data_IF_393105880287
#
_entry.id   IF_393105880287
#
_cell.length_a   1.000
_cell.length_b   1.000
_cell.length_c   1.000
_cell.angle_alpha   90.00
_cell.angle_beta   90.00
_cell.angle_gamma   90.00
#
_symmetry.space_group_name_H-M   'P 1'
#
loop_
_entity.id
_entity.type
_entity.pdbx_description
1 polymer ?
#
# COMPACT_ATOMS: atom_id res chain seq x y z
N UNK A 1 25.51 -6.13 -50.87
CA UNK A 1 26.18 -5.47 -49.91
C UNK A 1 25.54 -4.40 -48.93
N UNK A 2 24.56 -5.62 -48.46
CA UNK A 2 23.79 -4.28 -47.50
C UNK A 2 24.20 -4.52 -45.77
N UNK A 3 24.97 -3.12 -44.84
CA UNK A 3 25.69 -2.92 -44.10
C UNK A 3 24.68 -2.98 -43.06
N UNK A 4 24.68 -4.10 -42.45
CA UNK A 4 24.06 -4.34 -40.88
C UNK A 4 24.72 -3.21 -40.07
N UNK A 5 24.25 -2.30 -38.93
CA UNK A 5 24.18 -1.71 -37.95
C UNK A 5 24.54 -2.55 -36.84
N UNK A 6 25.43 -2.64 -35.94
CA UNK A 6 25.78 -3.16 -34.65
C UNK A 6 25.49 -2.49 -33.64
N UNK A 7 23.91 -3.00 -33.05
CA UNK A 7 23.63 -2.48 -31.60
C UNK A 7 24.40 -3.02 -30.36
N UNK A 8 25.86 -2.33 -30.24
CA UNK A 8 26.80 -2.71 -28.90
C UNK A 8 27.07 -1.42 -28.19
N UNK A 9 26.83 -1.36 -26.96
CA UNK A 9 27.29 -0.03 -25.98
C UNK A 9 26.33 1.31 -25.96
N UNK A 10 24.93 1.31 -25.41
CA UNK A 10 24.18 1.91 -24.46
C UNK A 10 25.11 1.36 -23.12
N UNK A 11 25.79 2.27 -23.03
CA UNK A 11 26.59 2.06 -21.50
C UNK A 11 25.50 3.34 -20.51
N UNK A 12 24.60 2.67 -19.43
CA UNK A 12 24.02 3.05 -19.20
C UNK A 12 24.59 4.06 -18.21
N UNK A 13 24.70 5.26 -18.11
CA UNK A 13 24.94 6.69 -17.34
C UNK A 13 23.91 6.38 -16.28
N UNK A 14 24.94 5.47 -15.31
CA UNK A 14 23.83 5.68 -13.62
C UNK A 14 23.63 7.33 -13.35
N UNK A 15 22.72 7.20 -12.93
CA UNK A 15 21.82 9.07 -12.69
C UNK A 15 23.06 9.77 -11.43
N UNK A 16 23.57 10.56 -11.65
CA UNK A 16 24.19 11.49 -11.05
C UNK A 16 23.22 12.07 -9.71
N UNK A 17 22.31 11.93 -10.27
CA UNK A 17 20.83 12.14 -9.26
C UNK A 17 20.37 11.23 -8.39
N UNK A 18 21.12 10.31 -8.45
CA UNK A 18 20.77 8.92 -7.01
C UNK A 18 21.24 9.46 -5.62
N UNK A 19 22.69 9.83 -6.46
CA UNK A 19 23.54 10.35 -5.28
C UNK A 19 23.91 11.38 -4.43
N UNK A 20 23.13 12.63 -5.16
CA UNK A 20 22.69 13.78 -4.47
C UNK A 20 21.43 13.73 -3.23
N UNK A 21 20.51 12.67 -3.91
CA UNK A 21 19.55 12.53 -3.18
C UNK A 21 19.87 12.02 -2.06
N UNK A 22 20.73 11.07 -1.83
CA UNK A 22 21.41 10.28 -0.91
C UNK A 22 22.05 10.92 0.21
N UNK A 23 22.66 12.15 -0.27
CA UNK A 23 23.52 12.67 0.60
C UNK A 23 22.81 13.79 1.40
N UNK A 24 21.67 14.65 0.76
CA UNK A 24 20.17 15.14 1.50
C UNK A 24 19.86 14.62 2.17
N UNK A 25 19.45 12.86 2.48
CA UNK A 25 18.56 12.31 3.00
C UNK A 25 19.20 12.25 4.64
N UNK A 26 20.56 11.70 4.38
CA UNK A 26 21.11 11.88 5.67
C UNK A 26 21.58 12.88 7.14
N UNK A 27 20.84 14.05 6.59
CA UNK A 27 20.53 15.24 7.62
C UNK A 27 19.56 15.60 7.82
N UNK A 28 18.11 14.63 7.61
CA UNK A 28 16.97 15.23 8.14
C UNK A 28 16.55 14.63 8.76
N UNK A 29 15.58 15.10 10.12
CA UNK A 29 14.77 14.08 11.23
C UNK A 29 13.90 13.39 10.36
N UNK A 30 12.98 12.12 11.38
CA UNK A 30 13.03 11.24 10.65
C UNK A 30 11.24 11.43 10.39
N UNK A 31 10.72 12.77 10.21
CA UNK A 31 9.40 13.77 9.97
C UNK A 31 9.69 14.07 8.76
N UNK A 32 10.70 14.48 8.36
CA UNK A 32 10.91 15.26 6.70
C UNK A 32 11.24 13.69 6.01
N UNK A 33 11.54 12.50 6.67
CA UNK A 33 11.54 11.70 5.60
C UNK A 33 10.12 11.13 4.93
N UNK A 34 9.37 11.29 5.41
CA UNK A 34 7.80 10.62 5.21
C UNK A 34 7.07 11.59 3.87
N UNK A 35 7.69 13.08 4.60
CA UNK A 35 7.49 14.30 3.50
C UNK A 35 7.87 13.68 2.16
N UNK A 36 9.24 13.86 2.48
CA UNK A 36 9.85 13.66 0.90
C UNK A 36 9.67 12.32 0.25
N UNK A 37 9.75 10.76 0.70
CA UNK A 37 9.02 9.31 0.08
C UNK A 37 7.70 9.86 0.06
N UNK A 38 6.77 10.05 0.33
CA UNK A 38 5.45 10.90 -0.42
C UNK A 38 5.74 11.57 -1.57
N UNK A 39 6.32 12.87 -1.59
CA UNK A 39 6.26 13.47 -2.74
C UNK A 39 7.31 12.73 -3.74
N UNK A 40 8.05 11.83 -3.30
CA UNK A 40 8.77 11.23 -4.57
C UNK A 40 8.06 10.41 -5.14
N UNK A 41 7.18 9.34 -4.58
CA UNK A 41 6.71 8.30 -5.02
C UNK A 41 5.30 8.99 -5.74
N UNK A 42 4.52 10.52 -5.47
CA UNK A 42 4.01 11.04 -6.29
C UNK A 42 4.31 11.36 -7.57
N UNK A 43 5.63 11.97 -7.57
CA UNK A 43 6.26 12.68 -9.03
C UNK A 43 6.82 10.79 -9.74
N UNK A 44 6.88 10.09 -9.24
CA UNK A 44 6.99 8.69 -9.76
C UNK A 44 5.79 8.16 -10.28
N UNK A 45 5.06 8.27 -9.61
CA UNK A 45 3.33 7.49 -10.20
C UNK A 45 3.15 8.54 -11.44
N UNK A 46 3.17 9.72 -10.97
CA UNK A 46 2.99 10.57 -12.51
C UNK A 46 3.74 10.55 -13.38
N UNK A 47 4.94 10.15 -13.60
CA UNK A 47 5.79 10.08 -14.09
C UNK A 47 5.45 8.78 -15.14
N UNK A 48 5.51 7.79 -14.58
CA UNK A 48 4.83 6.08 -15.12
C UNK A 48 3.56 6.38 -15.72
N UNK A 49 2.52 7.13 -15.31
CA UNK A 49 1.30 7.43 -15.43
C UNK A 49 0.83 8.30 -16.71
N UNK A 50 2.08 8.88 -16.80
CA UNK A 50 2.13 9.40 -18.44
C UNK A 50 2.31 8.71 -19.41
N UNK A 51 3.65 7.31 -19.22
CA UNK A 51 3.63 6.80 -19.72
C UNK A 51 2.99 5.17 -19.91
N UNK A 52 2.58 5.27 -19.29
CA UNK A 52 1.40 3.94 -19.28
C UNK A 52 0.18 4.64 -20.06
N UNK A 53 0.35 5.82 -20.46
CA UNK A 53 -1.46 6.52 -20.86
C UNK A 53 -1.36 6.58 -22.92
N UNK A 54 -0.01 6.19 -23.44
CA UNK A 54 0.22 6.13 -24.69
C UNK A 54 0.26 4.90 -25.09
N UNK A 55 -1.10 4.40 -25.80
CA UNK A 55 -1.50 3.64 -26.99
C UNK A 55 -2.65 2.46 -26.43
N UNK A 56 -3.73 3.46 -26.08
CA UNK A 56 -5.06 3.12 -26.44
C UNK A 56 -5.67 3.34 -28.11
N UNK A 57 -5.47 2.48 -29.27
CA UNK A 57 -5.63 2.80 -29.93
C UNK A 57 -7.23 3.60 -30.66
N UNK A 58 -6.95 4.52 -31.26
CA UNK A 58 -8.54 5.61 -31.46
C UNK A 58 -9.69 4.51 -31.41
N UNK A 59 -9.35 3.61 -32.35
CA UNK A 59 -10.75 2.62 -32.33
C UNK A 59 -11.16 1.78 -31.34
N UNK A 60 -10.56 1.65 -29.99
CA UNK A 60 -10.19 0.96 -28.81
C UNK A 60 -11.50 2.54 -28.08
N UNK A 61 -11.17 3.33 -28.14
CA UNK A 61 -11.58 4.80 -27.43
C UNK A 61 -13.37 5.15 -27.87
N UNK A 62 -13.07 4.65 -29.52
CA UNK A 62 -14.59 5.17 -30.12
C UNK A 62 -15.63 3.35 -29.35
N UNK A 63 -15.07 2.11 -29.12
CA UNK A 63 -15.87 1.28 -28.73
C UNK A 63 -16.52 1.63 -27.53
N UNK A 64 -15.51 2.02 -26.66
CA UNK A 64 -16.00 2.80 -25.04
C UNK A 64 -16.84 3.24 -25.45
N UNK A 65 -16.90 4.44 -25.98
CA UNK A 65 -17.65 5.76 -26.11
C UNK A 65 -19.37 5.22 -26.92
N UNK A 66 -19.29 4.15 -27.76
CA UNK A 66 -20.26 2.59 -28.10
C UNK A 66 -21.03 2.35 -27.06
N UNK A 67 -20.78 1.61 -25.76
CA UNK A 67 -21.35 1.37 -24.86
C UNK A 67 -21.72 1.83 -24.02
N UNK A 68 -21.50 2.82 -24.04
CA UNK A 68 -21.94 4.03 -22.90
C UNK A 68 -23.28 4.27 -22.97
N UNK A 69 -23.88 4.05 -23.96
CA UNK A 69 -25.58 4.62 -24.35
C UNK A 69 -26.11 4.30 -23.17
N UNK A 70 -27.22 4.98 -21.66
CA UNK A 70 -27.95 4.50 -21.33
C UNK A 70 -29.15 4.09 -21.78
N UNK A 71 -30.33 3.36 -21.76
CA UNK A 71 -31.12 2.45 -22.06
C UNK A 71 -32.12 3.00 -21.43
N UNK A 72 -32.59 4.41 -21.43
CA UNK A 72 -33.98 5.03 -21.08
C UNK A 72 -34.99 4.14 -21.17
N UNK A 73 -35.23 3.25 -20.09
CA UNK A 73 -36.31 2.76 -19.86
C UNK A 73 -37.06 3.24 -19.34
N UNK A 74 -38.31 3.83 -20.84
CA UNK A 74 -39.96 3.82 -20.33
C UNK A 74 -40.60 2.97 -19.59
N UNK A 75 -40.78 3.59 -18.04
CA UNK A 75 -41.72 2.45 -17.18
C UNK A 75 -43.23 2.82 -17.67
N UNK A 76 -43.54 1.85 -17.93
CA UNK A 76 -45.43 1.62 -17.93
C UNK A 76 -45.98 1.28 -17.09
N UNK A 77 -46.59 1.95 -16.33
CA UNK A 77 -47.42 1.58 -15.01
C UNK A 77 -48.89 1.28 -15.24
N UNK A 78 -48.90 -0.63 -15.62
CA UNK A 78 -50.15 -1.18 -15.54
C UNK A 78 -50.51 -1.86 -13.99
N UNK A 79 -51.73 -1.56 -13.66
CA UNK A 79 -52.46 -1.69 -12.06
C UNK A 79 -52.41 -3.54 -12.20
N UNK A 80 -52.16 -4.07 -11.13
CA UNK A 80 -52.16 -5.53 -11.60
C UNK A 80 -52.54 -5.58 -10.01
N UNK A 81 -54.28 -6.51 -9.44
CA UNK A 81 -54.84 -6.87 -8.33
C UNK A 81 -54.52 -8.22 -7.92
N UNK A 82 -54.16 -8.70 -6.19
CA UNK A 82 -55.08 -9.17 -5.78
C UNK A 82 -54.47 -11.08 -5.86
N UNK A 83 -54.35 -11.01 -4.99
CA UNK A 83 -54.52 -12.67 -4.48
C UNK A 83 -52.85 -13.47 -4.11
N UNK A 84 -52.45 -13.25 -2.88
CA UNK A 84 -53.08 -14.59 -1.88
C UNK A 84 -52.40 -15.83 -1.69
N UNK A 85 -51.93 -16.48 -0.37
CA UNK A 85 -51.61 -17.31 0.32
C UNK A 85 -50.42 -18.10 -0.20
N UNK A 86 -49.62 -18.77 0.83
CA UNK A 86 -49.58 -19.23 2.16
C UNK A 86 -48.43 -19.23 2.83
N UNK A 87 -48.14 -18.63 4.10
CA UNK A 87 -48.20 -20.06 5.24
C UNK A 87 -46.39 -20.47 5.15
N UNK A 88 -45.83 -20.71 6.06
CA UNK A 88 -44.70 -21.34 6.65
C UNK A 88 -43.71 -20.73 6.95
N UNK A 89 -43.47 -20.01 8.10
CA UNK A 89 -43.17 -20.12 9.21
C UNK A 89 -41.24 -20.42 9.27
N UNK A 90 -40.47 -19.89 10.21
CA UNK A 90 -39.56 -19.77 11.05
C UNK A 90 -38.36 -20.59 11.21
N UNK A 91 -37.16 -20.00 10.92
CA UNK A 91 -36.37 -19.27 12.34
C UNK A 91 -34.92 -19.41 11.66
N UNK A 92 -34.04 -18.45 11.72
CA UNK A 92 -33.51 -17.54 13.04
C UNK A 92 -32.76 -16.73 12.94
N UNK A 93 -32.28 -15.52 13.96
CA UNK A 93 -31.55 -14.86 14.07
C UNK A 93 -30.56 -14.05 13.27
N UNK A 94 -31.08 -12.87 12.41
CA UNK A 94 -29.81 -11.90 12.47
C UNK A 94 -29.62 -10.66 13.94
N UNK A 95 -28.31 -10.41 13.32
CA UNK A 95 -28.01 -9.57 14.51
C UNK A 95 -27.87 -8.68 13.45
N UNK A 96 -28.69 -7.49 13.19
CA UNK A 96 -28.89 -6.15 12.69
C UNK A 96 -28.38 -5.24 13.64
N UNK A 97 -27.01 -4.58 13.33
CA UNK A 97 -26.50 -3.14 14.19
C UNK A 97 -26.67 -1.81 14.57
N UNK A 98 -27.80 -1.17 14.81
CA UNK A 98 -28.44 0.30 14.75
C UNK A 98 -27.35 1.05 14.64
N UNK A 99 -28.03 1.97 13.12
CA UNK A 99 -27.08 2.87 12.79
C UNK A 99 -27.42 3.77 14.00
N UNK A 100 -26.94 4.52 14.80
CA UNK A 100 -26.76 5.55 15.33
C UNK A 100 -26.45 7.34 14.85
N UNK A 101 -27.03 7.66 14.42
CA UNK A 101 -27.38 8.90 13.76
C UNK A 101 -28.32 9.78 14.67
N UNK A 102 -27.63 10.88 15.41
CA UNK A 102 -27.85 11.74 15.94
C UNK A 102 -26.84 12.43 17.15
N UNK A 103 -26.15 13.27 17.13
CA UNK A 103 -25.44 14.50 17.56
C UNK A 103 -25.51 15.84 16.32
N UNK A 104 -26.45 16.45 17.10
CA UNK A 104 -25.95 18.23 16.40
C UNK A 104 -25.53 18.73 17.32
N UNK A 105 -24.52 19.85 16.95
CA UNK A 105 -24.20 21.14 17.90
C UNK A 105 -23.41 21.06 19.09
N UNK A 106 -22.30 21.46 19.11
CA UNK A 106 -21.94 22.96 19.41
C UNK A 106 -20.86 23.19 19.32
N UNK A 107 -20.32 24.03 17.86
CA UNK A 107 -19.17 25.00 18.05
C UNK A 107 -19.01 25.78 19.05
N UNK A 108 -18.24 26.59 19.60
CA UNK A 108 -18.24 27.68 20.84
C UNK A 108 -16.22 27.88 20.43
N UNK A 109 -15.78 28.69 19.76
CA UNK A 109 -14.62 29.11 19.89
C UNK A 109 -14.91 30.00 20.86
N UNK A 110 -13.75 29.64 21.34
CA UNK A 110 -13.60 31.39 22.36
C UNK A 110 -11.83 30.86 23.65
N UNK A 111 -11.12 31.17 22.30
CA UNK A 111 -10.10 32.46 22.93
C UNK A 111 -10.01 32.85 24.35
N UNK A 112 -8.96 32.35 24.72
CA UNK A 112 -8.08 33.50 25.85
C UNK A 112 -7.12 33.33 26.24
N UNK A 113 -6.12 32.92 26.12
CA UNK A 113 -4.59 32.48 27.22
C UNK A 113 -4.67 34.14 27.66
N UNK A 114 -5.00 34.32 28.66
CA UNK A 114 -4.96 35.13 29.36
C UNK A 114 -4.00 35.20 30.73
N UNK A 115 -3.18 34.89 30.56
CA UNK A 115 -1.74 34.97 31.36
C UNK A 115 -1.89 36.11 32.80
N UNK A 116 -2.36 35.63 33.30
CA UNK A 116 -2.33 36.63 34.77
C UNK A 116 -1.80 36.10 36.33
N UNK A 117 -0.38 36.50 35.80
CA UNK A 117 0.97 36.55 37.17
C UNK A 117 0.61 37.43 37.84
N UNK A 118 -0.56 37.03 39.26
CA UNK A 118 -1.09 37.99 40.58
C UNK A 118 0.56 37.96 41.74
N UNK A 119 1.18 38.20 41.28
CA UNK A 119 1.72 39.09 42.53
C UNK A 119 1.54 38.64 43.72
N UNK A 120 1.19 38.15 44.56
CA UNK A 120 1.03 38.81 45.96
C UNK A 120 1.74 39.40 46.51
N UNK A 121 1.02 40.68 46.46
CA UNK A 121 1.95 41.72 47.62
C UNK A 121 1.33 41.77 49.19
N UNK A 122 2.24 40.80 49.88
CA UNK A 122 1.74 40.74 51.25
C UNK A 122 2.10 42.54 51.37
N UNK A 123 0.63 43.13 51.65
CA UNK A 123 0.58 44.11 52.39
C UNK A 123 0.61 43.93 53.78
N UNK A 124 1.72 44.16 54.91
CA UNK A 124 1.76 44.14 56.17
C UNK A 124 1.20 45.65 55.95
N UNK A 125 0.13 45.69 56.74
CA UNK A 125 -0.57 46.72 57.64
C UNK A 125 -0.24 46.69 58.72
N UNK A 126 0.57 48.33 58.72
CA UNK A 126 1.28 48.62 60.07
C UNK A 126 0.68 48.39 61.31
N UNK A 127 1.23 47.57 62.04
CA UNK A 127 0.86 47.50 63.68
C UNK A 127 0.91 49.10 64.17
N UNK A 128 -0.42 49.81 64.32
CA UNK A 128 -0.74 50.55 64.76
C UNK A 128 -0.24 50.91 66.22
N UNK A 129 0.90 51.98 66.93
CA UNK A 129 1.57 52.51 67.64
C UNK A 129 0.43 52.17 68.82
N UNK A 130 0.24 51.59 70.14
CA UNK A 130 0.04 51.71 71.05
C UNK A 130 0.70 52.41 71.88
N UNK A 131 0.11 53.94 71.59
CA UNK A 131 0.35 54.50 72.97
C UNK A 131 -0.17 54.55 74.15
N UNK A 132 0.85 54.47 74.91
CA UNK A 132 0.37 54.20 76.23
C UNK A 132 -0.30 55.45 76.96
N UNK A 133 -0.67 56.47 76.69
CA UNK A 133 -1.67 57.62 76.63
C UNK A 133 -3.31 57.52 77.00
N UNK A 134 -3.63 56.86 77.79
CA UNK A 134 -4.92 56.85 78.48
C UNK A 134 -4.91 57.68 79.36
N UNK A 135 -4.96 59.27 79.03
CA UNK A 135 -5.12 60.02 79.98
C UNK A 135 -6.83 60.24 79.83
N UNK A 136 -7.23 59.13 80.99
CA UNK A 136 -8.67 59.47 81.26
C UNK A 136 -9.12 60.08 82.31
N UNK A 137 -8.28 61.52 82.68
CA UNK A 137 -8.62 62.30 83.81
C UNK A 137 -8.96 63.60 83.50
N UNK A 138 -10.41 63.34 82.95
CA UNK A 138 -11.42 64.40 82.64
C UNK A 138 -12.30 64.93 83.64
N UNK A 139 -13.27 63.70 83.51
CA UNK A 139 -14.43 63.61 84.73
C UNK A 139 -14.02 62.23 85.14
N UNK A 140 -14.11 62.14 86.70
CA UNK A 140 -13.92 60.92 87.34
C UNK A 140 -15.80 61.12 87.43
N UNK A 141 -16.16 60.07 86.67
CA UNK A 141 -17.67 59.29 86.59
C UNK A 141 -17.61 58.19 88.27
N UNK A 142 -18.09 58.50 89.14
CA UNK A 142 -18.42 57.72 90.10
C UNK A 142 -18.83 56.12 89.40
N UNK A 143 -18.57 55.16 90.19
CA UNK A 143 -19.09 53.85 89.75
C UNK A 143 -20.50 53.43 90.14
N UNK A 144 -21.20 54.52 90.44
CA UNK A 144 -22.25 54.92 90.73
C UNK A 144 -23.19 55.71 89.67
N UNK A 145 -22.07 56.17 89.18
CA UNK A 145 -23.38 56.78 87.99
C UNK A 145 -23.63 56.36 87.00
N UNK A 146 -24.64 56.81 86.25
CA UNK A 146 -25.58 56.39 85.22
C UNK A 146 -24.56 55.70 84.17
N UNK A 147 -23.75 56.59 84.16
CA UNK A 147 -22.99 57.03 82.16
C UNK A 147 -21.93 55.93 82.98
N UNK A 148 -21.45 55.35 83.95
CA UNK A 148 -20.21 54.48 84.27
C UNK A 148 -19.65 53.69 83.28
N UNK A 149 -18.97 53.41 82.20
CA UNK A 149 -18.26 52.40 81.32
C UNK A 149 -17.16 51.65 82.05
N UNK A 150 -17.97 50.21 82.22
CA UNK A 150 -17.38 49.41 82.75
C UNK A 150 -16.27 48.53 82.12
N UNK A 151 -16.29 48.59 81.16
CA UNK A 151 -15.28 47.97 79.97
C UNK A 151 -13.87 48.83 79.75
N UNK A 152 -14.34 50.22 80.00
CA UNK A 152 -13.05 51.25 79.68
C UNK A 152 -12.34 51.81 81.37
N UNK A 153 -12.45 50.89 82.25
CA UNK A 153 -12.08 51.37 83.59
C UNK A 153 -10.87 50.49 84.22
N UNK A 154 -9.91 50.10 84.63
CA UNK A 154 -9.15 49.52 85.15
C UNK A 154 -9.80 48.98 86.66
N UNK A 155 -9.15 47.40 87.10
CA UNK A 155 -10.44 47.00 88.41
C UNK A 155 -9.73 47.72 89.25
N UNK A 156 -8.54 48.68 89.86
CA UNK A 156 -7.37 49.42 90.46
C UNK A 156 -8.45 50.37 91.12
N UNK A 157 -9.78 51.03 90.19
CA UNK A 157 -9.77 52.18 90.30
C UNK A 157 -10.73 52.70 90.81
N UNK A 158 -12.01 51.46 91.49
CA UNK A 158 -13.57 51.32 90.86
C UNK A 158 -13.80 52.57 92.19
N UNK A 159 -13.51 52.62 93.21
CA UNK A 159 -13.62 53.60 94.70
C UNK A 159 -12.96 55.15 94.79
N UNK A 160 -13.76 56.07 94.16
CA UNK A 160 -13.30 57.24 94.01
C UNK A 160 -13.39 58.15 95.86
N UNK A 161 -12.00 58.82 96.18
CA UNK A 161 -11.71 59.62 97.32
C UNK A 161 -13.61 60.37 97.76
N UNK A 162 -14.62 60.92 96.65
CA UNK A 162 -15.41 61.31 96.41
C UNK A 162 -16.40 59.90 96.93
N UNK A 163 -16.71 59.41 96.80
CA UNK A 163 -17.67 58.12 97.03
C UNK A 163 -17.77 57.89 98.64
N UNK A 164 -16.68 58.31 99.50
CA UNK A 164 -16.44 57.88 100.64
C UNK A 164 -17.43 58.48 101.53
N UNK A 165 -17.77 59.85 101.20
CA UNK A 165 -19.04 60.61 102.06
C UNK A 165 -20.39 60.00 101.73
N UNK A 166 -20.69 59.18 100.76
CA UNK A 166 -21.97 58.85 100.10
C UNK A 166 -22.14 57.65 101.27
N UNK A 167 -21.35 56.64 101.21
CA UNK A 167 -21.37 55.51 101.27
C UNK A 167 -21.84 55.97 102.94
N UNK A 168 -21.34 57.14 103.69
CA UNK A 168 -21.82 57.55 105.36
C UNK A 168 -23.04 57.93 105.26
N UNK A 169 -23.92 58.13 104.25
CA UNK A 169 -25.49 58.61 104.17
C UNK A 169 -26.37 57.36 104.55
N UNK A 170 -25.92 56.30 103.82
CA UNK A 170 -26.36 55.11 103.31
C UNK A 170 -26.59 53.89 104.81
N UNK A 171 -27.96 53.69 105.40
CA UNK A 171 -28.60 53.26 106.11
C UNK A 171 -27.53 51.62 105.21
N UNK A 172 -27.59 50.55 106.28
CA UNK A 172 -26.78 49.74 106.13
C UNK A 172 -27.91 48.63 105.43
N UNK A 173 -29.09 48.86 104.93
CA UNK A 173 -29.67 47.84 104.26
C UNK A 173 -30.05 48.53 103.35
N UNK A 174 -29.33 49.69 102.84
CA UNK A 174 -29.57 50.53 101.60
C UNK A 174 -28.12 50.10 100.87
N UNK A 175 -26.79 49.97 101.58
CA UNK A 175 -26.14 49.55 101.05
C UNK A 175 -25.78 47.86 100.40
N UNK A 176 -26.58 46.93 101.70
CA UNK A 176 -27.15 45.64 101.20
C UNK A 176 -27.81 45.19 99.86
N UNK A 177 -28.86 46.37 99.84
CA UNK A 177 -29.86 45.76 98.64
C UNK A 177 -29.02 46.66 97.27
N UNK A 178 -28.29 47.67 97.49
CA UNK A 178 -27.27 48.26 96.40
C UNK A 178 -26.28 47.34 95.83
N UNK A 179 -25.43 46.68 96.86
CA UNK A 179 -24.83 45.70 96.74
C UNK A 179 -25.12 44.03 95.77
N UNK A 180 -26.43 43.63 96.67
CA UNK A 180 -26.88 42.65 96.04
C UNK A 180 -27.49 43.38 94.18
N UNK A 181 -27.75 43.98 94.48
CA UNK A 181 -28.43 44.75 92.95
C UNK A 181 -27.09 44.53 91.66
N UNK A 182 -25.99 45.22 92.50
CA UNK A 182 -24.36 44.83 91.32
C UNK A 182 -24.16 43.50 91.21
N UNK A 183 -24.50 42.91 92.07
CA UNK A 183 -24.01 41.50 92.21
C UNK A 183 -24.46 41.13 91.49
N UNK A 184 -26.36 41.14 91.50
CA UNK A 184 -27.36 40.49 90.11
C UNK A 184 -27.03 40.44 89.11
N UNK A 185 -26.56 41.57 88.34
CA UNK A 185 -26.15 42.14 87.46
C UNK A 185 -25.17 42.26 86.99
N UNK A 186 -24.10 42.07 87.91
CA UNK A 186 -22.43 41.51 87.46
C UNK A 186 -22.69 39.93 86.84
N UNK A 187 -23.65 38.86 87.18
CA UNK A 187 -23.71 37.86 87.59
C UNK A 187 -24.66 37.63 85.99
N UNK A 188 -25.52 38.65 85.86
CA UNK A 188 -26.12 38.77 84.55
C UNK A 188 -25.28 38.85 83.46
N UNK A 189 -24.12 39.71 83.34
CA UNK A 189 -23.53 40.10 82.69
C UNK A 189 -22.72 39.18 82.31
N UNK A 190 -21.93 38.49 83.17
CA UNK A 190 -21.64 37.35 83.20
C UNK A 190 -21.94 36.11 82.28
N UNK A 191 -23.47 35.67 82.91
CA UNK A 191 -23.61 34.67 82.15
C UNK A 191 -24.16 35.45 80.27
N UNK A 192 -24.48 36.63 80.13
CA UNK A 192 -24.51 37.14 79.30
C UNK A 192 -22.90 36.61 78.56
N UNK A 193 -22.18 37.41 78.71
CA UNK A 193 -20.79 36.87 77.87
C UNK A 193 -20.47 35.43 78.17
N UNK A 194 -20.93 34.49 79.03
CA UNK A 194 -20.52 32.83 78.60
C UNK A 194 -21.54 32.22 77.52
N UNK A 195 -22.46 33.08 77.40
CA UNK A 195 -24.18 32.53 76.46
C UNK A 195 -23.29 32.99 75.13
N UNK A 196 -22.67 34.60 74.67
CA UNK A 196 -22.35 34.87 73.97
C UNK A 196 -20.69 34.20 72.97
N UNK A 197 -20.11 34.05 74.46
CA UNK A 197 -18.90 32.69 73.82
C UNK A 197 -19.41 31.65 73.47
N UNK A 198 -20.48 31.22 74.40
CA UNK A 198 -20.80 29.98 73.76
C UNK A 198 -21.48 29.49 72.03
N UNK A 199 -22.50 30.98 71.96
CA UNK A 199 -22.68 31.25 70.61
C UNK A 199 -21.91 31.42 69.88
N UNK A 200 -20.11 32.14 69.73
CA UNK A 200 -19.27 32.47 69.29
C UNK A 200 -18.90 30.94 68.46
N UNK A 201 -18.54 30.38 70.28
CA UNK A 201 -18.02 28.87 69.62
C UNK A 201 -18.87 27.95 68.64
N UNK A 202 -19.75 27.83 68.94
CA UNK A 202 -20.90 27.05 67.91
C UNK A 202 -20.98 27.64 66.71
N UNK A 203 -20.99 28.90 66.36
CA UNK A 203 -20.88 29.50 65.25
C UNK A 203 -19.73 29.26 64.19
N UNK A 204 -18.15 28.91 65.35
CA UNK A 204 -17.07 28.75 64.92
C UNK A 204 -16.57 27.50 64.68
N UNK A 205 -17.71 26.21 65.34
CA UNK A 205 -17.47 24.72 65.25
C UNK A 205 -18.65 24.57 63.95
N UNK A 206 -19.78 24.99 63.84
CA UNK A 206 -20.37 25.16 62.63
C UNK A 206 -19.65 25.53 61.16
N UNK A 207 -18.97 26.55 61.35
CA UNK A 207 -18.01 27.27 59.97
C UNK A 207 -16.70 25.73 59.99
N UNK A 208 -16.47 25.52 61.05
CA UNK A 208 -15.48 24.26 60.78
C UNK A 208 -16.03 22.78 59.80
N UNK A 209 -16.82 22.71 60.66
CA UNK A 209 -17.72 21.57 60.31
C UNK A 209 -17.86 21.26 58.68
N UNK A 210 -18.39 23.03 58.30
CA UNK A 210 -19.18 23.04 56.73
C UNK A 210 -18.02 23.20 55.70
N UNK A 211 -16.22 23.69 56.50
CA UNK A 211 -15.44 23.43 55.86
C UNK A 211 -14.72 22.17 55.40
N UNK A 212 -14.99 21.51 56.73
CA UNK A 212 -14.64 20.10 56.66
C UNK A 212 -14.96 19.57 55.77
N UNK A 213 -16.41 19.44 55.28
CA UNK A 213 -17.47 18.59 54.79
C UNK A 213 -17.08 18.90 53.32
N UNK A 214 -16.80 20.47 53.45
CA UNK A 214 -16.60 20.88 51.42
C UNK A 214 -15.17 20.40 51.18
N UNK A 215 -14.08 20.58 51.99
CA UNK A 215 -12.52 19.59 51.86
C UNK A 215 -12.89 17.86 51.55
N UNK A 216 -14.05 17.35 52.14
CA UNK A 216 -13.72 15.73 52.01
C UNK A 216 -14.56 15.93 50.55
N UNK A 217 -15.28 16.50 50.51
CA UNK A 217 -15.95 16.98 48.82
C UNK A 217 -14.99 17.17 47.91
N UNK A 218 -14.28 18.15 47.94
CA UNK A 218 -12.83 18.02 47.01
C UNK A 218 -12.23 17.13 46.58
N UNK A 219 -11.91 16.31 47.88
CA UNK A 219 -10.88 15.21 48.36
C UNK A 219 -11.36 14.09 47.04
N UNK A 220 -12.73 13.83 47.65
CA UNK A 220 -13.41 12.69 46.70
C UNK A 220 -13.76 13.27 45.17
N UNK A 221 -13.48 14.07 44.50
CA UNK A 221 -13.67 14.53 43.45
C UNK A 221 -12.60 14.84 42.70
N UNK A 222 -11.74 14.97 43.61
CA UNK A 222 -9.61 14.73 42.95
C UNK A 222 -9.55 13.30 42.78
N UNK A 223 -10.02 12.55 43.73
CA UNK A 223 -9.70 10.79 43.70
C UNK A 223 -10.26 10.39 42.57
N UNK A 224 -11.77 10.97 42.28
CA UNK A 224 -12.44 10.14 41.13
C UNK A 224 -11.87 10.92 39.43
N UNK A 225 -11.72 11.93 40.01
CA UNK A 225 -10.69 12.89 38.77
C UNK A 225 -9.16 11.95 38.09
N UNK A 226 -8.58 11.70 39.62
CA UNK A 226 -7.46 10.63 39.46
C UNK A 226 -7.45 9.73 38.60
N UNK A 227 -8.35 8.86 39.47
CA UNK A 227 -8.82 7.28 38.80
C UNK A 227 -9.13 7.89 36.83
N UNK A 228 -9.59 9.06 36.84
CA UNK A 228 -10.23 9.43 34.92
C UNK A 228 -8.87 9.26 35.12
N UNK A 229 -7.77 10.10 35.02
CA UNK A 229 -6.64 10.11 34.42
C UNK A 229 -5.86 8.80 34.45
N UNK A 230 -5.76 7.80 35.31
CA UNK A 230 -5.15 6.74 35.36
C UNK A 230 -5.51 5.59 33.99
N UNK A 231 -6.92 5.91 34.05
CA UNK A 231 -8.07 5.16 33.45
C UNK A 231 -7.08 5.62 31.46
N UNK A 232 -7.34 6.96 31.56
CA UNK A 232 -7.36 7.44 30.16
C UNK A 232 -5.66 7.24 29.65
N UNK A 233 -4.73 7.21 30.84
CA UNK A 233 -3.72 6.26 30.69
C UNK A 233 -2.75 4.99 30.16
N UNK A 234 -3.91 4.18 30.79
CA UNK A 234 -4.00 2.99 30.24
C UNK A 234 -4.57 2.56 28.43
N UNK A 235 -5.57 3.58 28.25
CA UNK A 235 -5.92 4.03 26.87
C UNK A 235 -4.88 4.17 26.28
N UNK A 236 -4.44 4.98 26.74
CA UNK A 236 -3.43 5.71 25.54
C UNK A 236 -2.47 4.61 25.15
N UNK A 237 -1.74 3.95 26.25
CA UNK A 237 -1.16 3.43 26.46
C UNK A 237 -1.11 1.70 25.33
N UNK A 238 -2.65 1.49 25.35
CA UNK A 238 -3.28 0.25 24.64
C UNK A 238 -3.02 1.30 23.08
N UNK A 239 -3.75 2.13 22.78
CA UNK A 239 -3.62 2.42 21.41
C UNK A 239 -2.54 3.18 20.96
N UNK A 240 -1.13 3.16 21.75
CA UNK A 240 0.34 3.11 20.97
C UNK A 240 0.56 1.57 20.84
N UNK A 241 0.23 0.63 21.52
CA UNK A 241 0.56 -0.80 20.95
C UNK A 241 -0.15 -0.76 19.91
N UNK A 242 -1.09 -0.92 19.89
CA UNK A 242 -2.07 -0.83 18.33
C UNK A 242 -1.52 -0.11 17.45
N UNK A 243 -1.03 0.81 17.57
CA UNK A 243 -0.31 1.85 16.73
C UNK A 243 0.81 1.05 15.90
N UNK A 244 2.12 0.77 16.92
CA UNK A 244 3.07 -0.01 16.42
C UNK A 244 2.57 -1.25 15.87
N UNK A 245 1.85 -2.47 15.79
CA UNK A 245 1.38 -3.23 15.48
C UNK A 245 0.64 -2.97 13.88
N UNK A 246 0.23 -2.13 13.99
CA UNK A 246 -0.13 -1.72 12.53
C UNK A 246 0.94 -1.22 11.94
N UNK A 247 1.71 -0.59 12.31
CA UNK A 247 3.15 0.17 11.61
C UNK A 247 4.00 -1.08 11.33
N UNK A 248 3.99 -1.93 11.70
CA UNK A 248 5.14 -3.47 11.74
C UNK A 248 3.67 -4.07 10.44
N UNK A 249 2.92 -4.51 10.44
CA UNK A 249 1.81 -4.44 8.94
C UNK A 249 1.92 -3.59 7.95
N UNK A 250 1.78 -2.38 8.00
CA UNK A 250 2.32 -1.50 6.70
C UNK A 250 3.58 -1.89 6.70
N UNK A 251 4.60 -2.17 7.54
CA UNK A 251 5.52 -2.13 6.80
C UNK A 251 6.40 -3.52 5.98
N UNK A 252 5.36 -4.60 6.14
CA UNK A 252 5.41 -5.67 5.96
C UNK A 252 4.42 -5.85 4.53
N UNK A 253 3.53 -5.24 4.58
CA UNK A 253 2.62 -4.84 3.22
C UNK A 253 3.41 -4.09 1.65
N UNK A 254 3.96 -3.10 2.71
CA UNK A 254 4.95 -2.41 1.35
C UNK A 254 5.66 -3.81 0.93
N UNK A 255 6.67 -3.90 1.82
CA UNK A 255 7.88 -5.42 1.33
C UNK A 255 7.24 -6.23 0.54
N UNK A 256 5.66 -6.76 1.02
CA UNK A 256 5.29 -8.33 0.06
C UNK A 256 4.44 -7.27 -1.42
N UNK A 257 4.54 -6.43 -1.06
CA UNK A 257 4.00 -5.22 -2.86
C UNK A 257 5.24 -4.87 -3.29
N UNK A 258 6.30 -4.93 -3.07
CA UNK A 258 7.82 -5.14 -3.92
C UNK A 258 7.81 -5.91 -4.40
N UNK A 259 7.87 -7.09 -3.86
CA UNK A 259 8.06 -8.70 -4.10
C UNK A 259 6.80 -8.91 -5.49
N UNK A 260 5.94 -8.60 -5.61
CA UNK A 260 4.69 -8.63 -6.27
C UNK A 260 5.35 -8.18 -7.40
N UNK A 261 5.34 -6.95 -6.99
CA UNK A 261 5.95 -6.16 -8.67
C UNK A 261 7.27 -6.95 -9.26
N UNK A 262 8.08 -7.26 -8.41
CA UNK A 262 9.18 -8.16 -9.32
C UNK A 262 8.93 -9.36 -9.76
N UNK A 263 7.79 -9.87 -8.93
CA UNK A 263 7.41 -11.72 -10.21
C UNK A 263 6.50 -11.27 -11.09
N UNK A 264 6.03 -10.16 -11.07
CA UNK A 264 5.39 -9.56 -12.40
C UNK A 264 6.40 -8.85 -13.27
N UNK A 265 7.08 -8.16 -13.02
CA UNK A 265 7.92 -7.97 -13.97
C UNK A 265 8.85 -9.26 -14.70
N UNK A 266 9.36 -10.46 -13.83
CA UNK A 266 9.40 -11.65 -14.03
C UNK A 266 8.34 -12.59 -15.09
N UNK A 267 7.65 -12.34 -15.01
CA UNK A 267 6.55 -12.82 -15.70
C UNK A 267 6.37 -12.37 -17.19
N UNK A 268 6.36 -10.75 -17.33
CA UNK A 268 6.14 -10.28 -18.56
C UNK A 268 7.77 -10.77 -19.33
N UNK A 269 8.50 -10.71 -18.68
CA UNK A 269 9.96 -11.23 -19.17
C UNK A 269 10.02 -12.70 -20.05
N UNK A 270 8.67 -13.52 -19.14
CA UNK A 270 8.95 -14.87 -19.30
C UNK A 270 7.36 -15.02 -20.68
N UNK A 271 7.07 -14.09 -20.67
CA UNK A 271 5.91 -14.42 -21.66
C UNK A 271 6.51 -13.67 -22.80
N UNK A 272 7.58 -12.48 -23.32
CA UNK A 272 7.80 -12.41 -23.95
C UNK A 272 8.74 -13.52 -24.82
N UNK A 273 9.74 -14.26 -23.95
CA UNK A 273 10.34 -15.39 -24.16
C UNK A 273 9.85 -16.05 -24.68
N UNK A 274 8.24 -16.64 -24.21
CA UNK A 274 7.44 -17.86 -24.96
C UNK A 274 7.12 -17.39 -26.19
N UNK A 275 7.00 -15.77 -26.58
CA UNK A 275 6.11 -15.24 -27.61
C UNK A 275 7.43 -15.62 -28.77
N UNK A 276 8.61 -15.40 -28.38
CA UNK A 276 9.84 -15.30 -29.08
C UNK A 276 9.62 -17.01 -29.53
N UNK A 277 9.86 -17.78 -28.36
CA UNK A 277 9.86 -19.28 -28.76
C UNK A 277 8.81 -19.52 -29.56
N UNK A 278 7.82 -19.46 -29.73
CA UNK A 278 6.59 -19.14 -30.36
C UNK A 278 6.54 -19.29 -31.94
N UNK A 279 7.84 -18.20 -32.08
CA UNK A 279 7.71 -17.65 -33.48
C UNK A 279 8.69 -18.49 -34.77
N UNK A 280 9.67 -18.38 -33.29
CA UNK A 280 10.80 -20.00 -33.96
C UNK A 280 10.60 -21.33 -33.85
N UNK A 281 9.52 -21.53 -32.91
CA UNK A 281 8.93 -23.07 -33.57
C UNK A 281 8.06 -22.90 -34.97
N UNK A 282 7.33 -22.17 -35.64
CA UNK A 282 6.43 -21.63 -36.01
C UNK A 282 7.15 -21.15 -37.73
N UNK A 283 8.46 -20.78 -37.72
CA UNK A 283 9.80 -20.56 -38.55
C UNK A 283 10.05 -21.82 -38.70
N UNK A 284 10.51 -22.58 -37.60
CA UNK A 284 11.01 -23.89 -38.10
C UNK A 284 9.89 -24.75 -38.68
N UNK A 285 8.69 -24.73 -38.08
CA UNK A 285 7.81 -25.37 -39.21
C UNK A 285 7.80 -25.83 -40.60
N UNK A 286 7.45 -23.89 -40.83
CA UNK A 286 7.85 -23.97 -42.62
C UNK A 286 9.05 -24.15 -43.34
N UNK A 287 10.00 -23.83 -42.66
CA UNK A 287 11.47 -24.67 -42.87
C UNK A 287 11.39 -26.31 -43.06
N UNK A 288 10.91 -26.64 -42.31
CA UNK A 288 10.98 -28.24 -42.53
C UNK A 288 9.53 -28.61 -43.65
N UNK A 289 8.61 -27.74 -43.88
CA UNK A 289 7.47 -28.27 -45.16
C UNK A 289 8.63 -27.46 -46.55
N UNK A 290 9.46 -26.54 -46.27
CA UNK A 290 10.02 -25.80 -47.52
C UNK A 290 11.06 -27.26 -48.17
N UNK A 291 11.80 -27.72 -46.67
CA UNK A 291 12.64 -28.87 -47.09
C UNK A 291 11.64 -30.07 -47.68
N UNK A 292 10.99 -30.71 -46.85
CA UNK A 292 10.33 -31.55 -47.30
C UNK A 292 9.49 -31.42 -48.68
N UNK A 293 8.84 -30.70 -49.16
CA UNK A 293 9.00 -30.66 -50.98
C UNK A 293 9.87 -30.43 -51.57
N UNK A 294 11.27 -30.05 -51.39
CA UNK A 294 12.27 -30.17 -51.91
C UNK A 294 12.74 -31.57 -52.71
N UNK A 295 13.10 -32.37 -51.18
CA UNK A 295 13.13 -33.33 -50.91
C UNK A 295 11.69 -34.31 -52.19
N UNK A 296 10.77 -34.03 -51.95
CA UNK A 296 9.61 -34.37 -52.71
C UNK A 296 10.13 -34.44 -54.18
N UNK A 297 10.27 -33.12 -54.92
CA UNK A 297 10.34 -32.74 -56.52
C UNK A 297 11.78 -33.35 -56.11
N UNK A 298 12.71 -33.29 -55.59
CA UNK A 298 14.27 -34.66 -55.89
C UNK A 298 14.05 -35.92 -56.10
N UNK A 299 13.29 -36.35 -55.37
CA UNK A 299 12.75 -37.83 -55.86
C UNK A 299 12.07 -38.21 -56.92
N UNK A 300 11.44 -37.19 -57.73
CA UNK A 300 10.71 -37.31 -58.71
C UNK A 300 11.57 -37.10 -60.05
N UNK A 301 12.55 -35.91 -59.99
CA UNK A 301 13.55 -36.13 -60.55
C UNK A 301 14.23 -37.39 -60.95
N UNK A 302 14.63 -37.81 -59.54
CA UNK A 302 15.47 -39.22 -59.56
C UNK A 302 14.89 -40.09 -60.33
N UNK A 303 13.75 -40.56 -60.01
CA UNK A 303 12.86 -41.52 -60.55
C UNK A 303 12.72 -41.31 -62.10
N UNK A 304 12.00 -40.18 -62.74
CA UNK A 304 12.60 -39.69 -64.12
C UNK A 304 13.71 -39.79 -65.08
N UNK A 305 14.96 -39.54 -64.05
CA UNK A 305 15.96 -39.80 -64.38
C UNK A 305 16.25 -41.46 -64.66
N UNK A 306 16.26 -42.55 -63.58
CA UNK A 306 16.04 -43.57 -63.76
C UNK A 306 15.49 -44.54 -64.66
N UNK A 307 13.75 -43.99 -64.85
CA UNK A 307 13.32 -44.36 -66.51
C UNK A 307 14.32 -44.18 -67.49
N UNK A 308 14.72 -42.61 -67.61
CA UNK A 308 15.27 -42.20 -68.81
C UNK A 308 16.32 -42.82 -68.88
N UNK A 309 17.46 -43.71 -68.12
CA UNK A 309 18.37 -44.61 -68.38
C UNK A 309 18.26 -45.60 -68.60
N UNK A 310 17.46 -46.37 -68.09
CA UNK A 310 15.82 -47.50 -68.58
C UNK A 310 15.88 -47.52 -69.92
N UNK A 311 15.18 -46.74 -70.15
CA UNK A 311 14.58 -46.17 -72.13
C UNK A 311 15.83 -46.24 -72.66
N UNK A 312 17.25 -45.61 -72.06
CA UNK A 312 18.05 -45.43 -72.77
C UNK A 312 19.19 -47.24 -73.24
N UNK A 313 19.13 -47.62 -72.00
CA UNK A 313 19.94 -48.96 -71.74
C UNK A 313 18.96 -49.93 -72.83
N UNK A 314 17.54 -49.63 -73.24
CA UNK A 314 16.59 -50.55 -74.30
C UNK A 314 17.32 -50.29 -75.58
N UNK A 315 17.05 -49.05 -75.82
CA UNK A 315 17.80 -48.65 -77.00
C UNK A 315 19.09 -49.21 -77.49
N UNK A 316 20.28 -49.37 -76.07
CA UNK A 316 21.59 -49.57 -76.91
C UNK A 316 21.30 -50.91 -77.28
N UNK A 317 20.53 -51.67 -76.26
CA UNK A 317 20.53 -53.37 -76.86
C UNK A 317 19.78 -53.41 -78.25
N UNK A 318 18.51 -52.47 -78.30
CA UNK A 318 18.72 -52.36 -79.76
C UNK A 318 19.33 -52.23 -80.92
N UNK A 319 19.97 -51.32 -80.81
CA UNK A 319 21.24 -50.91 -81.56
C UNK A 319 22.27 -51.39 -81.84
N UNK A 320 22.51 -52.91 -80.75
CA UNK A 320 23.25 -53.51 -80.75
C UNK A 320 23.31 -54.81 -81.47
N UNK A 321 22.09 -55.13 -81.32
CA UNK A 321 21.09 -56.40 -81.87
C UNK A 321 20.89 -56.04 -83.74
N UNK A 322 20.21 -54.59 -83.90
CA UNK A 322 20.49 -54.02 -85.50
C UNK A 322 21.82 -53.85 -85.62
N UNK A 323 22.59 -53.77 -84.99
CA UNK A 323 24.32 -53.47 -85.56
C UNK A 323 24.70 -54.80 -85.93
N UNK A 324 24.58 -55.74 -85.19
CA UNK A 324 24.89 -57.66 -85.31
C UNK A 324 24.14 -57.97 -86.63
N UNK A 325 23.04 -58.20 -86.43
CA UNK A 325 22.35 -58.08 -87.81
C UNK A 325 23.01 -57.46 -89.09
N UNK A 326 23.12 -56.29 -88.97
CA UNK A 326 23.36 -55.21 -90.46
C UNK A 326 25.11 -56.55 -90.74
N UNK A 327 26.10 -56.20 -89.71
CA UNK A 327 27.34 -57.68 -90.01
C UNK A 327 27.13 -59.08 -90.60
N UNK A 328 25.86 -59.41 -89.79
CA UNK A 328 25.53 -60.83 -90.79
C UNK A 328 24.91 -60.65 -92.06
N UNK A 329 24.04 -59.83 -92.03
CA UNK A 329 23.27 -59.33 -93.78
C UNK A 329 24.82 -59.22 -94.75
N UNK A 330 25.94 -58.25 -94.12
CA UNK A 330 26.94 -57.98 -95.23
C UNK A 330 27.83 -59.28 -95.18
N UNK A 331 27.99 -59.66 -93.91
CA UNK A 331 28.73 -60.97 -94.57
C UNK A 331 27.93 -61.79 -95.47
N UNK A 332 26.55 -62.25 -95.20
CA UNK A 332 26.36 -62.98 -96.11
C UNK A 332 26.04 -62.20 -97.49
N UNK A 333 25.76 -60.86 -97.96
CA UNK A 333 25.84 -60.83 -98.80
C UNK A 333 27.31 -60.21 -99.73
N UNK A 334 28.33 -61.03 -98.77
CA UNK A 334 29.58 -60.27 -99.34
C UNK A 334 30.17 -62.08 -99.65
N UNK A 335 29.65 -62.90 -99.09
CA UNK A 335 29.91 -64.60 -99.45
C UNK A 335 28.89 -64.75 -100.54
N UNK A 336 27.87 -64.25 -100.62
CA UNK A 336 27.14 -64.61 -102.04
C UNK A 336 27.29 -63.81 -103.18
N UNK A 337 27.91 -62.46 -102.97
CA UNK A 337 28.43 -62.03 -104.02
C UNK A 337 30.04 -62.70 -105.00
N UNK A 338 30.75 -62.92 -103.75
CA UNK A 338 32.47 -63.74 -103.88
C UNK A 338 31.71 -65.06 -105.06
N UNK A 339 31.14 -65.85 -104.72
CA UNK A 339 30.48 -67.24 -105.49
C UNK A 339 30.10 -66.41 -106.59
N UNK A 340 29.00 -65.51 -107.03
CA UNK A 340 28.35 -65.07 -107.93
C UNK A 340 29.69 -64.58 -109.12
N UNK A 341 30.58 -63.85 -108.24
CA UNK A 341 31.75 -63.29 -108.90
C UNK A 341 32.68 -64.17 -109.47
N UNK A 342 33.14 -65.83 -108.84
CA UNK A 342 33.67 -67.05 -109.12
C UNK A 342 32.85 -67.09 -109.98
N UNK A 343 31.70 -67.75 -110.05
CA UNK A 343 30.27 -68.30 -111.58
C UNK A 343 30.85 -67.73 -112.60
N UNK A 344 30.70 -65.83 -112.60
CA UNK A 344 31.55 -65.44 -114.06
C UNK A 344 32.60 -65.71 -114.29
N UNK A 345 33.68 -65.55 -113.47
CA UNK A 345 35.06 -66.01 -113.72
C UNK A 345 35.37 -67.06 -114.89
N UNK A 346 34.75 -68.49 -114.10
CA UNK A 346 34.32 -69.48 -114.51
C UNK A 346 33.76 -69.67 -115.86
N UNK A 347 32.65 -69.14 -115.86
CA UNK A 347 32.34 -69.00 -117.47
C UNK A 347 32.65 -67.89 -118.82
N UNK A 348 33.45 -66.98 -118.17
CA UNK A 348 34.42 -66.50 -119.36
C UNK A 348 35.82 -66.93 -119.37
N UNK A 349 36.61 -67.62 -118.61
CA UNK A 349 37.59 -68.43 -118.83
C UNK A 349 37.26 -69.82 -118.26
N UNK A 350 36.72 -70.79 -119.25
CA UNK A 350 36.88 -72.38 -119.22
C UNK A 350 38.02 -73.08 -118.49
N UNK A 351 39.35 -72.67 -119.07
CA UNK A 351 40.57 -73.24 -118.54
C UNK A 351 41.31 -72.68 -117.79
N UNK A 352 40.79 -71.47 -116.78
CA UNK A 352 40.82 -71.45 -114.89
C UNK A 352 40.61 -72.38 -114.34
N UNK A 353 41.20 -73.42 -113.87
CA UNK A 353 41.13 -74.07 -112.62
C UNK A 353 40.94 -73.44 -111.45
N UNK A 354 39.40 -73.47 -110.66
CA UNK A 354 39.75 -72.55 -109.57
C UNK A 354 39.39 -73.43 -108.64
N UNK A 355 39.94 -74.93 -108.69
CA UNK A 355 39.89 -75.80 -107.51
C UNK A 355 40.89 -75.68 -106.30
N UNK A 356 41.80 -74.80 -106.79
CA UNK A 356 42.43 -74.26 -105.81
C UNK A 356 42.29 -73.19 -104.78
N UNK A 357 41.28 -72.97 -105.10
CA UNK A 357 40.85 -71.17 -104.76
C UNK A 357 39.84 -71.47 -103.28
N UNK A 358 40.89 -71.62 -101.79
CA UNK A 358 40.06 -72.05 -101.00
C UNK A 358 39.60 -70.35 -100.23
N UNK A 359 38.25 -70.59 -100.14
CA UNK A 359 37.43 -69.32 -99.64
C UNK A 359 37.71 -69.09 -98.52
N UNK A 360 38.58 -70.07 -97.29
CA UNK A 360 38.28 -69.44 -96.28
C UNK A 360 40.03 -69.08 -96.21
N UNK A 361 40.58 -68.46 -96.92
CA UNK A 361 41.28 -67.82 -96.81
C UNK A 361 41.32 -66.54 -96.39
N UNK A 362 42.11 -65.98 -95.51
CA UNK A 362 41.82 -64.45 -94.94
C UNK A 362 43.16 -63.85 -95.42
N UNK A 363 42.87 -62.43 -95.60
CA UNK A 363 44.29 -61.60 -95.96
C UNK A 363 44.74 -60.88 -94.63
N UNK A 364 45.77 -61.53 -93.69
CA UNK A 364 46.34 -61.19 -92.77
C UNK A 364 47.32 -60.31 -93.04
N UNK A 365 47.98 -58.96 -92.71
CA UNK A 365 49.41 -58.44 -92.84
C UNK A 365 49.88 -58.91 -94.32
N UNK A 366 48.94 -58.78 -95.10
CA UNK A 366 49.32 -58.87 -96.80
C UNK A 366 49.49 -60.16 -97.15
N UNK A 367 49.19 -61.48 -96.07
CA UNK A 367 49.45 -63.09 -96.87
C UNK A 367 48.38 -63.45 -96.43
N UNK A 368 47.76 -64.24 -97.58
CA UNK A 368 46.72 -65.59 -97.39
C UNK A 368 46.76 -66.22 -96.59
N UNK A 369 46.30 -66.55 -95.29
CA UNK A 369 46.54 -67.25 -94.55
C UNK A 369 44.98 -68.04 -94.23
N UNK A 370 45.08 -69.23 -93.48
CA UNK A 370 43.54 -70.00 -93.07
C UNK A 370 43.05 -69.40 -91.99
N UNK A 371 41.64 -69.20 -92.20
CA UNK A 371 40.91 -68.45 -91.13
C UNK A 371 41.04 -68.97 -89.58
N UNK A 372 41.76 -70.42 -89.42
CA UNK A 372 41.72 -70.82 -88.18
C UNK A 372 43.41 -70.23 -87.66
N UNK A 373 43.96 -70.15 -89.03
CA UNK A 373 45.72 -69.32 -88.57
C UNK A 373 45.87 -67.84 -88.48
N UNK A 374 44.91 -67.43 -88.18
CA UNK A 374 44.27 -66.26 -88.37
C UNK A 374 43.67 -65.31 -87.03
#
# INVERSE_FOLDING_TARGET
MVRLRNPEKQRMHEPRAVKEILSVLNVASPTNYILIVVASFERCCFIRAFDCQMFISNAELARRLKEDKPTIGVVEVGPNKGGASSIGDNSDEGKQIASYSHLKRKRTSNDATRSVSHQFKIKRKAEGNLNPEGSCLGKKLSMWDQEFNFSTHNRSHNVLEGDVPKFGSWGVDQLCGGAEKYLSRAVALMCLANLKAKENANVANLKAMENANAESKREKQLHDLQQEVDNLQADVSKREKQLRDLQKEVVQLLADAVEVYRLRSEATKLSNEKSILYLKLHNMGTEKKLKDEELYELRKKKAEFTKSIQDFNVKEAEWKETEESLKNQITLSFESGFVAALEQVAVLHLTIDLSELDLCKVVVDGKLVKEEEA
#
